data_IF_641764361811
#
_entry.id   IF_641764361811
#
_cell.length_a   1.000
_cell.length_b   1.000
_cell.length_c   1.000
_cell.angle_alpha   90.00
_cell.angle_beta   90.00
_cell.angle_gamma   90.00
#
_symmetry.space_group_name_H-M   'P 1'
#
loop_
_entity.id
_entity.type
_entity.pdbx_description
1 polymer ?
#
# COMPACT_ATOMS: atom_id res chain seq x y z
N UNK A 1 -1.14 -5.76 -26.41
CA UNK A 1 -0.62 -3.93 -25.89
C UNK A 1 -0.27 -5.14 -24.50
N UNK A 2 0.90 -4.29 -23.66
CA UNK A 2 1.46 -4.70 -22.99
C UNK A 2 0.82 -3.41 -21.36
N UNK A 3 0.66 -4.21 -20.60
CA UNK A 3 0.19 -3.89 -19.88
C UNK A 3 1.00 -3.03 -18.85
N UNK A 4 1.23 -1.68 -18.34
CA UNK A 4 2.60 -1.47 -17.61
C UNK A 4 2.56 -1.50 -16.26
N UNK A 5 3.26 -1.80 -15.88
CA UNK A 5 3.27 -2.26 -14.36
C UNK A 5 4.40 -1.33 -13.44
N UNK A 6 3.98 -1.26 -12.09
CA UNK A 6 4.27 -0.17 -11.12
C UNK A 6 3.99 -1.10 -9.90
N UNK A 7 5.05 -0.07 -8.85
CA UNK A 7 5.26 -0.91 -7.79
C UNK A 7 5.38 0.16 -6.76
N UNK A 8 4.50 -0.01 -5.60
CA UNK A 8 4.54 1.11 -4.51
C UNK A 8 5.55 0.23 -3.42
N UNK A 9 5.89 1.12 -2.62
CA UNK A 9 6.29 0.71 -1.31
C UNK A 9 6.01 1.93 -0.07
N UNK A 10 5.12 1.27 0.85
CA UNK A 10 4.09 1.94 1.54
C UNK A 10 3.97 1.13 2.69
N UNK A 11 3.17 2.00 3.35
CA UNK A 11 2.62 1.22 4.59
C UNK A 11 0.81 0.88 4.10
N UNK A 12 0.35 -0.55 4.72
CA UNK A 12 -0.75 -0.77 4.90
C UNK A 12 -1.84 0.59 5.28
N UNK A 13 -2.77 1.09 4.95
CA UNK A 13 -3.72 1.86 5.74
C UNK A 13 -4.86 1.16 6.01
N UNK A 14 -5.11 0.05 7.30
CA UNK A 14 -6.67 -0.21 7.32
C UNK A 14 -8.00 0.24 7.34
N UNK A 15 -8.24 1.44 7.13
CA UNK A 15 -9.16 2.71 6.38
C UNK A 15 -9.02 2.68 5.10
N UNK A 16 -8.02 2.22 4.78
CA UNK A 16 -7.81 2.08 2.64
C UNK A 16 -8.46 3.05 1.66
N UNK A 17 -8.17 4.55 2.57
CA UNK A 17 -8.09 5.50 2.20
C UNK A 17 -6.59 6.37 1.19
N UNK A 18 -5.33 5.60 2.18
CA UNK A 18 -4.73 5.98 2.02
C UNK A 18 -3.60 4.43 1.35
N UNK A 19 -1.96 5.18 2.12
CA UNK A 19 -1.04 3.78 1.64
C UNK A 19 -1.14 3.09 0.42
N UNK A 20 -1.02 1.94 0.49
CA UNK A 20 -0.88 0.91 -0.60
C UNK A 20 -2.12 0.98 -1.02
N UNK A 21 -3.10 0.96 -0.33
CA UNK A 21 -5.01 0.41 -0.66
C UNK A 21 -4.74 1.54 -1.74
N UNK A 22 -4.45 3.08 -1.49
CA UNK A 22 -4.60 3.97 -2.52
C UNK A 22 -3.74 3.82 -3.60
N UNK A 23 -2.98 3.63 -3.24
CA UNK A 23 -1.64 3.39 -4.48
C UNK A 23 -2.17 2.16 -5.92
N UNK A 24 -2.90 1.16 -5.34
CA UNK A 24 -3.03 0.84 -6.21
C UNK A 24 -4.56 0.34 -6.53
N UNK A 25 -5.29 1.14 -5.68
CA UNK A 25 -6.73 1.82 -6.08
C UNK A 25 -6.28 2.72 -7.51
N UNK A 26 -5.23 3.63 -7.23
CA UNK A 26 -4.95 4.48 -8.29
C UNK A 26 -4.25 3.19 -9.67
N UNK A 27 -3.13 2.84 -9.48
CA UNK A 27 -3.03 1.96 -10.86
C UNK A 27 -4.12 1.10 -11.40
N UNK A 28 -5.06 0.57 -10.54
CA UNK A 28 -6.00 0.18 -11.40
C UNK A 28 -6.76 0.72 -12.13
N UNK A 29 -7.30 2.09 -11.51
CA UNK A 29 -7.96 2.86 -12.28
C UNK A 29 -7.24 3.87 -13.18
N UNK A 30 -5.76 3.57 -13.34
CA UNK A 30 -5.30 4.24 -14.66
C UNK A 30 -4.81 2.82 -15.84
N UNK A 31 -5.43 1.95 -15.53
CA UNK A 31 -4.60 0.76 -16.61
C UNK A 31 -3.65 -0.10 -16.20
N UNK A 32 -2.99 0.11 -15.22
CA UNK A 32 -1.14 -0.27 -14.43
C UNK A 32 -1.97 -1.58 -13.70
N UNK A 33 -0.68 -2.56 -13.82
CA UNK A 33 -0.68 -3.99 -12.70
C UNK A 33 -0.14 -3.25 -11.70
N UNK A 34 -0.39 -3.05 -10.71
CA UNK A 34 -0.29 -2.68 -9.38
C UNK A 34 0.10 -4.10 -8.81
N UNK A 35 1.75 -3.43 -7.94
CA UNK A 35 2.53 -4.13 -7.19
C UNK A 35 2.92 -3.53 -5.98
N UNK A 36 2.80 -4.27 -4.92
CA UNK A 36 3.21 -3.66 -3.96
C UNK A 36 4.78 -4.10 -2.58
N UNK A 37 5.54 -3.52 -2.06
CA UNK A 37 6.37 -3.88 -0.86
C UNK A 37 5.98 -3.12 0.06
N UNK A 38 5.40 -3.84 1.30
CA UNK A 38 4.45 -3.38 2.30
C UNK A 38 5.77 -3.24 3.56
N UNK A 39 5.66 -1.84 4.05
CA UNK A 39 6.56 -1.92 4.99
C UNK A 39 6.48 -1.71 6.23
N UNK A 40 4.55 -1.60 6.71
CA UNK A 40 4.08 -1.33 8.17
C UNK A 40 2.68 -1.81 7.73
N UNK A 41 2.03 -2.19 8.70
CA UNK A 41 0.80 -2.17 8.86
C UNK A 41 0.28 -0.95 10.11
N UNK A 42 -0.83 -0.22 9.73
CA UNK A 42 -1.24 0.45 10.32
C UNK A 42 -2.68 0.24 10.99
N UNK A 43 -3.10 0.39 12.47
CA UNK A 43 -4.60 0.41 12.71
C UNK A 43 -4.60 2.38 12.94
N UNK A 44 -6.09 2.24 11.56
CA UNK A 44 -5.74 3.96 11.20
C UNK A 44 -7.19 3.79 10.37
N UNK A 45 -7.92 4.78 11.03
CA UNK A 45 -8.90 5.23 10.22
C UNK A 45 -8.89 7.08 9.96
N UNK A 46 -9.64 7.86 9.25
CA UNK A 46 -10.19 8.83 8.64
C UNK A 46 -9.39 10.12 9.68
N UNK A 47 -9.43 9.86 11.04
CA UNK A 47 -8.85 10.90 12.35
C UNK A 47 -8.02 10.39 13.32
N UNK A 48 -7.19 9.09 12.66
CA UNK A 48 -6.02 9.18 14.01
C UNK A 48 -5.47 7.92 13.04
N UNK A 49 -4.50 7.58 13.91
CA UNK A 49 -3.46 6.41 13.75
C UNK A 49 -3.22 6.05 15.35
N UNK A 50 -3.64 4.62 15.71
CA UNK A 50 -3.68 4.20 17.17
C UNK A 50 -2.63 3.01 17.29
N UNK A 51 -1.99 2.48 16.17
CA UNK A 51 -1.16 2.00 16.07
C UNK A 51 -0.23 1.95 14.96
N UNK A 52 1.03 1.57 14.41
CA UNK A 52 1.95 1.29 13.28
C UNK A 52 2.67 0.11 13.92
N UNK A 53 2.55 -1.51 13.15
CA UNK A 53 3.88 -2.24 13.37
C UNK A 53 4.16 -2.43 12.15
N UNK A 54 5.85 -2.39 12.14
CA UNK A 54 7.24 -2.27 11.07
C UNK A 54 6.77 -3.73 10.61
N UNK A 55 7.01 -4.14 9.50
CA UNK A 55 7.56 -5.36 9.28
C UNK A 55 8.70 -5.58 9.18
N UNK A 56 9.05 -6.86 9.49
CA UNK A 56 10.80 -6.71 9.95
C UNK A 56 11.29 -6.88 8.23
N UNK A 57 12.51 -6.63 8.77
CA UNK A 57 13.02 -6.00 7.25
C UNK A 57 13.29 -7.51 6.21
N UNK A 58 13.41 -8.68 6.68
CA UNK A 58 14.13 -9.90 6.87
C UNK A 58 12.47 -10.21 5.65
N UNK A 59 10.91 -9.71 6.08
CA UNK A 59 10.23 -9.95 5.46
C UNK A 59 9.78 -9.40 3.91
N UNK A 60 10.70 -8.15 3.77
CA UNK A 60 10.58 -6.98 2.83
C UNK A 60 11.31 -7.84 1.43
N UNK A 61 11.26 -8.44 0.66
CA UNK A 61 12.27 -8.81 -0.36
C UNK A 61 11.88 -8.91 -2.12
#
# INVERSE_FOLDING_TARGET
MKIPRALTIAGSDSGGGAGIQADLKTFAALGVHGMSALTAITAQNTREVTMVHDIPVEMVR
#
